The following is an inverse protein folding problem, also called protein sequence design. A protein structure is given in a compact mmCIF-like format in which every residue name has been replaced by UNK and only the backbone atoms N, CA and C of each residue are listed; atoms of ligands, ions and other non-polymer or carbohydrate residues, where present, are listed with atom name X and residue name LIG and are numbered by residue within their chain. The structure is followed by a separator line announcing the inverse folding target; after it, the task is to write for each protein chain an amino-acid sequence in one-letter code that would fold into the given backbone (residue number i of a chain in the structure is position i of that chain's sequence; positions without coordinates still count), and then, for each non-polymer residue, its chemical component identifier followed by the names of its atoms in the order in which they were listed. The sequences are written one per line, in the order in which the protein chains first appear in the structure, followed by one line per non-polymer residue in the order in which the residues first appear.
data_IF_515951150859
#
_entry.id   IF_515951150859
#
_cell.length_a   1.000
_cell.length_b   1.000
_cell.length_c   1.000
_cell.angle_alpha   90.00
_cell.angle_beta   90.00
_cell.angle_gamma   90.00
#
_symmetry.space_group_name_H-M   'P 1'
#
loop_
_entity.id
_entity.type
_entity.pdbx_description
1 polymer ?
#
# COMPACT_ATOMS: atom_id res chain seq x y z
N UNK A 1 51.72 45.10 14.52
CA UNK A 1 51.48 43.94 15.18
C UNK A 1 51.35 42.73 14.48
N UNK A 2 52.20 41.43 14.74
CA UNK A 2 51.95 40.23 14.67
C UNK A 2 51.45 39.80 13.34
N UNK A 3 51.67 39.17 12.16
CA UNK A 3 52.30 37.51 12.21
C UNK A 3 51.77 36.59 11.42
N UNK A 4 51.42 35.92 10.58
CA UNK A 4 51.92 35.10 10.30
C UNK A 4 51.36 34.21 8.63
N UNK A 5 52.71 33.12 8.23
CA UNK A 5 52.36 32.51 7.05
C UNK A 5 53.00 31.03 7.19
N UNK A 6 53.01 29.77 6.31
CA UNK A 6 52.03 28.87 5.86
C UNK A 6 52.52 27.40 5.98
N UNK A 7 51.78 26.58 5.33
CA UNK A 7 52.13 25.31 5.26
C UNK A 7 50.45 24.63 4.76
N UNK A 8 50.13 23.39 4.09
CA UNK A 8 51.32 23.19 2.60
C UNK A 8 49.77 22.14 1.74
N UNK A 9 50.35 21.90 0.32
CA UNK A 9 50.27 21.06 -0.38
C UNK A 9 49.36 20.15 -0.38
N UNK A 10 48.86 19.09 -0.90
CA UNK A 10 48.95 18.70 -2.45
C UNK A 10 48.74 18.69 -4.06
N UNK A 11 48.98 19.41 -4.82
CA UNK A 11 48.45 19.07 -6.31
C UNK A 11 48.77 17.33 -6.69
N UNK A 12 48.62 16.36 -7.07
CA UNK A 12 48.67 15.92 -8.45
C UNK A 12 47.64 16.24 -9.64
N UNK A 13 48.51 16.97 -10.55
CA UNK A 13 47.60 16.97 -12.07
C UNK A 13 48.61 16.20 -12.69
N UNK A 14 48.43 15.98 -14.13
CA UNK A 14 48.66 15.34 -15.25
C UNK A 14 47.96 15.18 -16.37
N UNK A 15 47.25 15.47 -17.46
CA UNK A 15 47.75 16.51 -18.31
C UNK A 15 47.90 15.49 -19.55
N UNK A 16 47.57 15.18 -21.11
CA UNK A 16 47.88 14.62 -22.20
C UNK A 16 46.72 13.88 -22.76
N UNK A 17 46.17 13.73 -23.70
CA UNK A 17 46.23 14.52 -25.39
C UNK A 17 45.42 14.56 -25.97
N UNK A 18 45.29 15.34 -26.98
CA UNK A 18 44.70 14.97 -28.14
C UNK A 18 44.82 14.07 -28.76
N UNK A 19 43.71 13.93 -30.22
CA UNK A 19 43.52 14.05 -31.57
C UNK A 19 42.40 14.44 -32.16
N UNK A 20 41.92 15.64 -32.80
CA UNK A 20 40.99 15.54 -33.72
C UNK A 20 41.78 14.50 -35.20
N UNK A 21 40.54 14.25 -35.86
CA UNK A 21 40.46 13.98 -36.96
C UNK A 21 39.37 14.39 -38.36
N UNK A 22 39.65 15.47 -38.60
CA UNK A 22 38.13 16.04 -39.38
C UNK A 22 39.06 16.38 -41.04
N UNK A 23 38.75 15.46 -42.00
CA UNK A 23 38.83 15.80 -43.37
C UNK A 23 38.15 14.45 -44.19
N UNK A 24 37.66 14.51 -45.49
CA UNK A 24 37.19 15.42 -46.62
C UNK A 24 36.48 14.61 -47.43
N UNK A 25 35.53 14.74 -48.13
CA UNK A 25 34.92 14.87 -49.63
C UNK A 25 33.34 15.15 -49.45
N UNK A 26 33.27 15.34 -50.58
CA UNK A 26 31.66 16.20 -51.16
C UNK A 26 31.08 15.26 -52.22
N UNK A 27 29.76 15.54 -52.04
CA UNK A 27 28.83 15.38 -53.83
C UNK A 27 27.31 15.81 -53.44
N UNK A 28 27.02 17.05 -53.37
CA UNK A 28 25.77 17.16 -54.22
C UNK A 28 24.73 16.69 -54.54
N UNK A 29 23.69 16.01 -54.47
CA UNK A 29 22.59 16.47 -55.37
C UNK A 29 21.19 16.53 -54.70
N UNK A 30 20.69 16.86 -54.90
CA UNK A 30 18.76 17.70 -54.62
C UNK A 30 18.15 16.46 -54.79
N UNK A 31 16.77 16.85 -54.39
CA UNK A 31 15.95 15.67 -54.19
C UNK A 31 14.95 15.24 -55.24
N UNK A 32 14.35 13.71 -55.55
CA UNK A 32 13.57 13.59 -56.39
C UNK A 32 12.48 12.87 -55.99
N UNK A 33 11.10 13.54 -55.32
CA UNK A 33 9.99 12.49 -55.55
C UNK A 33 9.96 11.46 -56.59
N UNK A 34 9.55 9.68 -56.18
CA UNK A 34 9.11 9.60 -56.95
C UNK A 34 8.01 8.03 -56.29
N UNK A 35 6.30 8.09 -56.89
CA UNK A 35 5.43 7.63 -56.06
C UNK A 35 6.45 5.96 -56.55
N UNK A 36 6.36 5.08 -55.77
CA UNK A 36 6.22 3.57 -56.58
C UNK A 36 5.27 2.42 -55.60
N UNK A 37 4.46 2.31 -56.08
CA UNK A 37 3.36 1.36 -55.36
C UNK A 37 3.61 -0.04 -55.80
N UNK A 38 4.75 -0.11 -54.99
CA UNK A 38 5.29 -2.14 -54.74
C UNK A 38 3.78 -3.09 -54.22
N UNK A 39 3.03 -3.16 -55.93
CA UNK A 39 1.68 -4.61 -55.13
C UNK A 39 3.21 -5.98 -54.55
N UNK A 40 3.13 -6.11 -53.37
CA UNK A 40 3.75 -7.52 -53.03
C UNK A 40 2.55 -8.16 -52.46
N UNK A 41 1.91 -8.98 -53.59
CA UNK A 41 0.96 -10.98 -53.21
C UNK A 41 2.22 -11.66 -53.11
N UNK A 42 2.49 -12.46 -51.91
CA UNK A 42 2.62 -13.56 -51.82
C UNK A 42 1.96 -14.00 -50.18
N UNK A 43 2.13 -15.60 -50.43
CA UNK A 43 1.46 -15.86 -48.96
C UNK A 43 2.02 -16.00 -47.91
N UNK A 44 1.17 -15.78 -46.78
CA UNK A 44 1.52 -15.75 -45.13
C UNK A 44 1.93 -17.54 -44.91
N UNK A 45 3.26 -17.63 -45.13
CA UNK A 45 3.74 -18.81 -44.20
C UNK A 45 4.48 -18.32 -43.77
N UNK A 46 4.14 -19.24 -42.60
CA UNK A 46 4.44 -19.22 -40.86
C UNK A 46 6.01 -19.10 -40.63
N UNK A 47 6.43 -18.10 -40.04
CA UNK A 47 7.46 -18.47 -38.90
C UNK A 47 7.31 -17.54 -37.36
N UNK A 48 6.62 -17.99 -36.90
CA UNK A 48 6.56 -18.16 -35.38
C UNK A 48 8.02 -18.91 -34.83
N UNK A 49 9.00 -18.34 -35.16
CA UNK A 49 9.91 -19.04 -33.81
C UNK A 49 9.70 -19.16 -32.65
N UNK A 50 9.29 -19.65 -32.20
CA UNK A 50 9.09 -20.53 -30.81
C UNK A 50 10.74 -20.75 -30.63
N UNK A 51 11.51 -19.87 -29.67
CA UNK A 51 12.75 -20.18 -29.47
C UNK A 51 12.26 -21.31 -28.05
N UNK A 52 12.89 -22.72 -28.56
CA UNK A 52 12.87 -23.59 -27.31
C UNK A 52 13.57 -23.64 -26.64
N UNK A 53 13.16 -22.45 -24.80
CA UNK A 53 14.38 -22.93 -24.29
C UNK A 53 14.16 -24.22 -23.38
N UNK A 54 15.09 -24.72 -23.28
CA UNK A 54 15.67 -26.01 -23.09
C UNK A 54 15.24 -26.11 -21.58
N UNK A 55 13.96 -27.94 -21.87
CA UNK A 55 13.53 -28.62 -20.82
C UNK A 55 14.60 -28.74 -19.79
N UNK A 56 15.09 -27.81 -19.15
CA UNK A 56 15.73 -28.64 -17.96
C UNK A 56 14.60 -28.56 -16.77
N UNK A 57 14.22 -30.04 -16.54
CA UNK A 57 12.97 -29.90 -15.27
C UNK A 57 13.71 -29.29 -14.26
N UNK A 58 12.96 -28.45 -13.95
CA UNK A 58 13.33 -28.01 -12.44
C UNK A 58 12.88 -28.66 -11.41
N UNK A 59 13.40 -28.92 -10.18
CA UNK A 59 13.07 -30.19 -8.81
C UNK A 59 12.09 -29.70 -8.83
N UNK A 60 11.32 -30.57 -8.59
CA UNK A 60 9.75 -30.91 -7.77
C UNK A 60 10.03 -30.10 -6.71
N UNK A 61 9.47 -28.44 -6.17
CA UNK A 61 9.22 -28.41 -5.07
C UNK A 61 7.96 -28.29 -4.44
N UNK A 62 8.35 -29.01 -3.25
CA UNK A 62 6.80 -29.10 -2.72
C UNK A 62 5.60 -28.09 -3.22
N UNK A 63 4.69 -28.80 -2.90
CA UNK A 63 3.26 -27.55 -3.36
C UNK A 63 3.65 -26.63 -2.40
N UNK A 64 3.39 -25.69 -2.37
CA UNK A 64 3.38 -24.15 -1.74
C UNK A 64 2.15 -24.27 -0.89
N UNK A 65 2.10 -24.31 -0.24
CA UNK A 65 0.59 -24.58 0.04
C UNK A 65 -0.15 -22.83 -0.17
N UNK A 66 -0.90 -22.68 -1.05
CA UNK A 66 -1.17 -21.04 -1.35
C UNK A 66 -2.59 -20.81 -0.85
N UNK A 67 -3.06 -20.44 0.11
CA UNK A 67 -4.64 -20.16 0.51
C UNK A 67 -5.31 -21.38 1.22
N UNK A 68 -4.70 -20.82 2.70
CA UNK A 68 -5.23 -20.76 3.62
C UNK A 68 -4.69 -20.48 5.48
N UNK A 69 -3.14 -20.30 5.75
CA UNK A 69 -2.52 -19.85 6.43
C UNK A 69 -1.98 -18.47 6.43
N UNK A 70 -2.67 -18.07 6.00
CA UNK A 70 -2.53 -16.13 6.33
C UNK A 70 -2.65 -16.47 8.11
N UNK A 71 -1.71 -16.44 8.70
CA UNK A 71 -1.98 -16.32 10.14
C UNK A 71 -2.95 -14.78 9.72
N UNK A 72 -3.58 -14.57 10.43
CA UNK A 72 -3.76 -13.33 10.78
C UNK A 72 -2.37 -12.22 11.64
N UNK A 73 -1.76 -12.00 10.45
CA UNK A 73 -0.83 -10.83 11.55
C UNK A 73 -1.72 -9.92 11.52
N UNK A 74 -2.49 -10.15 12.83
CA UNK A 74 -3.38 -8.93 13.47
C UNK A 74 -2.02 -8.01 13.73
N UNK A 75 -2.30 -6.64 12.96
CA UNK A 75 -1.15 -5.62 12.79
C UNK A 75 -1.44 -5.52 14.26
N UNK A 76 -0.26 -5.84 14.90
CA UNK A 76 -0.30 -6.10 17.03
C UNK A 76 -0.64 -4.17 17.43
N UNK A 77 -0.94 -3.33 16.42
CA UNK A 77 -1.47 -1.92 17.18
C UNK A 77 -1.95 -2.17 18.70
N UNK A 78 -2.62 -3.04 18.86
CA UNK A 78 -3.38 -3.18 20.06
C UNK A 78 -2.28 -3.45 21.07
N UNK A 79 -1.73 -4.59 20.73
CA UNK A 79 -0.68 -5.40 21.65
C UNK A 79 0.38 -4.01 21.98
N UNK A 80 1.16 -3.34 21.07
CA UNK A 80 2.22 -2.98 20.76
C UNK A 80 1.66 -1.50 22.28
N UNK A 81 0.51 -0.46 21.87
CA UNK A 81 -0.12 -0.30 22.62
C UNK A 81 -0.50 -0.63 24.22
N UNK A 82 -0.54 -1.77 24.34
CA UNK A 82 -1.44 -2.38 25.58
C UNK A 82 0.02 -2.44 26.11
N UNK A 83 1.41 -2.77 25.50
CA UNK A 83 2.55 -3.16 26.19
C UNK A 83 2.95 -1.40 26.90
N UNK A 84 2.90 -0.60 25.81
CA UNK A 84 3.05 0.88 26.39
C UNK A 84 2.20 1.31 27.59
N UNK A 85 1.19 0.67 27.30
CA UNK A 85 -0.17 0.83 28.95
C UNK A 85 0.75 0.18 29.92
N UNK A 86 0.93 -1.13 29.99
CA UNK A 86 1.98 -2.09 31.13
C UNK A 86 2.84 -1.26 31.59
N UNK A 87 3.01 -0.18 31.13
CA UNK A 87 4.87 0.13 31.47
C UNK A 87 5.07 1.44 32.31
N UNK A 88 3.51 2.08 32.54
CA UNK A 88 3.35 3.39 33.24
C UNK A 88 2.68 2.68 35.18
N UNK A 89 3.45 2.88 35.88
CA UNK A 89 3.83 2.23 37.12
C UNK A 89 2.42 2.66 37.62
N UNK A 90 1.58 4.42 37.31
CA UNK A 90 0.39 4.33 37.53
C UNK A 90 -1.03 3.94 37.75
N UNK A 91 -0.86 3.21 36.16
CA UNK A 91 -2.04 2.78 35.26
C UNK A 91 -1.67 1.55 36.14
N UNK A 92 -0.87 0.60 36.03
CA UNK A 92 -1.11 -0.90 37.12
C UNK A 92 -1.85 -1.09 38.24
N UNK A 93 -0.77 0.07 38.92
CA UNK A 93 -2.00 0.36 40.12
C UNK A 93 -3.61 0.25 40.49
N UNK A 94 -3.68 1.20 39.26
CA UNK A 94 -5.09 1.30 39.24
C UNK A 94 -6.10 -0.28 38.63
N UNK A 95 -5.43 -0.66 37.92
CA UNK A 95 -5.99 -1.68 37.08
C UNK A 95 -5.50 -3.53 37.97
N UNK A 96 -4.42 -3.52 38.62
CA UNK A 96 -3.92 -4.57 39.86
C UNK A 96 -5.25 -5.24 40.73
N UNK A 97 -6.13 -4.48 41.30
CA UNK A 97 -7.54 -4.67 42.55
C UNK A 97 -8.14 -5.43 40.98
N UNK A 98 -8.66 -4.94 40.02
CA UNK A 98 -9.57 -5.57 39.30
C UNK A 98 -9.04 -6.33 38.55
N UNK A 99 -8.33 -6.70 38.20
CA UNK A 99 -7.64 -8.02 38.03
C UNK A 99 -7.62 -9.22 38.53
N UNK A 100 -7.18 -8.70 39.98
CA UNK A 100 -6.97 -9.73 40.88
C UNK A 100 -8.61 -9.96 41.39
N UNK A 101 -9.87 -8.85 41.39
CA UNK A 101 -11.35 -9.52 41.49
C UNK A 101 -11.70 -9.98 40.30
N UNK A 102 -11.14 -10.17 39.18
CA UNK A 102 -11.32 -10.93 37.71
C UNK A 102 -11.66 -11.99 37.96
N UNK A 103 -9.67 -12.50 38.81
CA UNK A 103 -8.76 -13.77 38.57
C UNK A 103 -10.01 -14.58 39.45
N UNK A 104 -9.94 -13.97 41.19
CA UNK A 104 -11.20 -14.50 41.91
C UNK A 104 -12.23 -15.22 41.70
N UNK A 105 -12.77 -14.38 41.50
CA UNK A 105 -14.03 -14.55 40.19
C UNK A 105 -14.47 -16.28 39.35
N UNK A 106 -13.14 -15.54 38.66
CA UNK A 106 -12.68 -16.87 37.53
C UNK A 106 -12.57 -18.31 38.14
N UNK A 107 -12.13 -18.20 39.22
CA UNK A 107 -11.54 -19.45 40.27
C UNK A 107 -12.60 -19.84 40.78
N UNK A 108 -13.35 -19.11 40.95
CA UNK A 108 -14.52 -19.16 42.04
C UNK A 108 -15.37 -20.27 40.73
N UNK A 109 -15.62 -19.58 39.61
CA UNK A 109 -16.41 -20.42 38.67
C UNK A 109 -15.87 -21.62 38.05
N UNK A 110 -14.44 -21.82 37.99
CA UNK A 110 -13.69 -22.98 38.23
C UNK A 110 -13.95 -23.90 38.86
N UNK A 111 -14.43 -23.70 40.10
CA UNK A 111 -14.07 -24.47 41.46
C UNK A 111 -15.33 -25.02 41.35
N UNK A 112 -16.72 -23.94 40.94
CA UNK A 112 -18.06 -24.42 40.91
C UNK A 112 -18.77 -25.88 40.08
N UNK A 113 -17.78 -25.38 38.65
CA UNK A 113 -17.74 -26.47 37.50
C UNK A 113 -17.25 -27.77 37.56
N UNK A 114 -16.17 -27.29 38.96
CA UNK A 114 -15.65 -28.59 39.17
C UNK A 114 -16.48 -29.55 40.02
N UNK A 115 -17.18 -29.15 40.91
CA UNK A 115 -17.87 -29.83 42.09
C UNK A 115 -19.14 -30.25 41.58
N UNK A 116 -19.55 -29.79 40.49
CA UNK A 116 -20.85 -30.03 39.93
C UNK A 116 -21.90 -29.10 40.26
N UNK A 117 -21.77 -27.96 40.99
CA UNK A 117 -22.91 -27.00 41.47
C UNK A 117 -24.05 -26.96 40.67
N UNK A 118 -25.21 -26.71 41.07
CA UNK A 118 -26.83 -26.38 40.50
C UNK A 118 -26.35 -25.49 39.61
N UNK A 119 -26.92 -25.69 38.25
CA UNK A 119 -26.72 -24.97 36.94
C UNK A 119 -27.07 -23.52 37.76
N UNK A 120 -28.16 -22.65 37.89
CA UNK A 120 -28.14 -22.15 38.48
C UNK A 120 -27.26 -20.45 39.26
N UNK A 121 -26.52 -21.51 40.37
CA UNK A 121 -25.64 -21.08 40.82
C UNK A 121 -24.05 -21.12 39.94
N UNK A 122 -24.15 -21.47 39.07
CA UNK A 122 -23.17 -21.19 38.20
C UNK A 122 -23.06 -20.33 37.22
N UNK A 123 -24.41 -20.05 36.80
CA UNK A 123 -25.23 -18.79 35.97
C UNK A 123 -24.64 -17.56 36.80
N UNK A 124 -25.27 -17.27 37.87
CA UNK A 124 -25.02 -16.57 39.08
C UNK A 124 -23.55 -15.95 38.78
N UNK A 125 -23.11 -17.13 39.29
CA UNK A 125 -21.25 -16.48 39.15
C UNK A 125 -20.92 -16.33 37.77
N UNK A 126 -21.32 -16.70 36.71
CA UNK A 126 -20.51 -15.95 35.60
C UNK A 126 -21.69 -15.21 34.94
N UNK A 127 -22.31 -14.44 35.47
CA UNK A 127 -23.57 -13.26 35.27
C UNK A 127 -22.51 -11.90 36.18
N UNK A 128 -21.73 -12.23 37.40
CA UNK A 128 -21.36 -11.78 38.39
C UNK A 128 -19.29 -11.51 37.50
N UNK A 129 -18.98 -12.65 37.26
CA UNK A 129 -17.97 -12.63 36.72
C UNK A 129 -17.96 -11.61 35.45
N UNK A 130 -18.86 -11.18 34.35
CA UNK A 130 -19.28 -10.78 33.23
C UNK A 130 -19.11 -9.19 33.64
N UNK A 131 -19.67 -9.17 34.96
CA UNK A 131 -19.86 -7.63 35.18
C UNK A 131 -18.46 -7.38 35.54
N UNK A 132 -17.96 -7.77 36.37
CA UNK A 132 -16.65 -7.56 36.26
C UNK A 132 -15.41 -7.32 35.51
N UNK A 133 -15.51 -8.32 34.58
CA UNK A 133 -14.81 -7.69 33.13
C UNK A 133 -15.33 -6.50 32.40
N UNK A 134 -16.79 -6.30 32.84
CA UNK A 134 -17.04 -5.18 32.03
C UNK A 134 -16.26 -3.87 32.90
N UNK A 135 -16.33 -3.73 33.83
CA UNK A 135 -15.91 -2.77 35.07
C UNK A 135 -14.30 -2.85 34.18
N UNK A 136 -13.44 -3.72 34.53
CA UNK A 136 -12.16 -4.16 33.92
C UNK A 136 -11.98 -3.11 32.49
N UNK A 137 -12.77 -3.65 31.33
CA UNK A 137 -13.26 -3.06 30.48
C UNK A 137 -13.06 -1.76 29.87
N UNK A 138 -14.00 -1.23 31.14
CA UNK A 138 -14.70 0.11 31.16
C UNK A 138 -12.98 0.79 31.78
N UNK A 139 -12.51 0.27 32.77
CA UNK A 139 -11.42 1.10 33.30
C UNK A 139 -9.75 1.44 32.23
N UNK A 140 -9.89 0.35 31.63
CA UNK A 140 -8.83 0.03 30.56
C UNK A 140 -9.34 0.63 29.40
N UNK A 141 -10.26 1.30 29.34
CA UNK A 141 -10.56 2.72 28.21
C UNK A 141 -10.43 3.33 28.46
N UNK A 142 -10.87 3.84 29.73
CA UNK A 142 -10.49 5.42 30.68
C UNK A 142 -9.32 5.41 30.80
N UNK A 143 -8.07 4.57 31.03
CA UNK A 143 -7.13 4.74 31.33
C UNK A 143 -5.87 4.62 29.96
N UNK A 144 -6.67 3.69 29.00
CA UNK A 144 -6.03 3.60 27.83
C UNK A 144 -5.03 5.28 27.25
N UNK A 145 -4.03 5.77 27.33
CA UNK A 145 -3.56 6.76 26.64
C UNK A 145 -4.20 6.98 25.51
N UNK A 146 -5.01 8.43 25.71
CA UNK A 146 -5.73 8.68 24.48
C UNK A 146 -4.80 8.56 23.10
N UNK A 147 -4.95 7.40 22.24
CA UNK A 147 -4.13 6.92 21.23
C UNK A 147 -4.24 8.14 19.97
N UNK A 148 -3.38 9.00 19.81
CA UNK A 148 -3.15 9.86 19.40
C UNK A 148 -4.48 9.69 18.60
N UNK A 149 -5.87 10.61 18.66
CA UNK A 149 -6.96 10.32 18.11
C UNK A 149 -6.39 11.05 16.70
N UNK A 150 -6.69 9.92 15.76
CA UNK A 150 -6.20 10.26 14.33
C UNK A 150 -6.86 11.25 13.37
N UNK A 151 -5.85 12.95 13.57
CA UNK A 151 -6.39 13.88 13.23
C UNK A 151 -6.09 13.78 11.75
N UNK A 152 -7.52 13.38 11.17
CA UNK A 152 -7.44 13.77 9.64
C UNK A 152 -6.84 15.26 9.08
N UNK A 153 -7.36 16.18 9.76
CA UNK A 153 -7.28 17.92 9.20
C UNK A 153 -5.30 18.48 9.62
N UNK A 154 -4.66 17.45 10.13
CA UNK A 154 -3.60 17.35 10.98
C UNK A 154 -2.70 16.87 9.84
N UNK A 155 -3.27 15.65 9.48
CA UNK A 155 -2.71 14.68 8.39
C UNK A 155 -2.61 15.28 7.01
N UNK A 156 -3.54 15.79 6.94
CA UNK A 156 -4.02 16.00 5.55
C UNK A 156 -3.33 17.45 4.75
N UNK A 157 -2.83 18.10 6.16
CA UNK A 157 -2.29 19.62 6.13
C UNK A 157 -1.12 19.17 5.69
N UNK A 158 0.00 17.92 6.85
CA UNK A 158 1.12 17.67 6.30
C UNK A 158 1.08 17.07 4.87
N UNK A 159 0.36 16.06 4.64
CA UNK A 159 0.41 16.00 3.42
C UNK A 159 0.47 16.53 2.06
N UNK A 160 -0.02 17.89 1.62
CA UNK A 160 -0.66 19.34 1.10
C UNK A 160 1.05 19.82 1.41
N UNK A 161 1.67 20.20 2.36
CA UNK A 161 2.55 21.28 3.15
C UNK A 161 3.89 20.15 2.69
N UNK A 162 3.67 19.15 2.54
CA UNK A 162 5.24 18.03 1.76
C UNK A 162 4.96 17.84 0.74
N UNK A 163 3.69 18.07 0.38
CA UNK A 163 3.34 18.15 -1.42
C UNK A 163 3.49 16.25 -1.48
N UNK A 164 2.76 15.48 -0.68
CA UNK A 164 2.41 13.94 -1.25
C UNK A 164 1.47 13.80 -2.19
N UNK A 165 0.87 14.40 -2.14
CA UNK A 165 -0.82 14.72 -3.19
C UNK A 165 -1.24 16.18 -3.41
N UNK A 166 -2.06 16.29 -4.01
CA UNK A 166 -2.33 17.95 -4.23
C UNK A 166 -3.78 17.91 -5.31
N UNK A 167 -4.69 18.61 -5.42
CA UNK A 167 -5.55 18.30 -6.01
C UNK A 167 -5.24 18.82 -7.58
N UNK A 168 -5.45 18.51 -8.25
CA UNK A 168 -5.14 18.48 -10.14
C UNK A 168 -5.88 20.07 -10.34
N UNK A 169 -5.31 20.77 -11.06
CA UNK A 169 -5.61 22.12 -11.32
C UNK A 169 -6.08 23.12 -10.55
N UNK A 170 -5.52 23.11 -9.21
CA UNK A 170 -5.79 24.05 -8.35
C UNK A 170 -5.76 25.46 -8.40
N UNK A 171 -4.67 25.65 -9.36
CA UNK A 171 -4.55 26.93 -9.73
C UNK A 171 -5.50 27.76 -10.58
N UNK A 172 -6.57 26.64 -10.95
CA UNK A 172 -7.42 26.93 -11.96
C UNK A 172 -8.92 26.57 -11.55
N UNK A 173 -8.82 26.38 -9.69
CA UNK A 173 -10.00 26.47 -8.84
C UNK A 173 -10.52 24.73 -8.42
N UNK A 174 -9.23 24.01 -8.93
CA UNK A 174 -9.56 22.23 -9.02
C UNK A 174 -10.53 21.61 -9.38
N UNK A 175 -10.24 20.54 -10.23
CA UNK A 175 -11.26 19.28 -10.38
C UNK A 175 -11.11 18.20 -8.94
N UNK A 176 -12.99 18.24 -8.53
CA UNK A 176 -13.19 17.33 -7.74
C UNK A 176 -12.75 16.02 -8.02
N UNK A 177 -12.37 14.88 -7.45
CA UNK A 177 -11.63 13.14 -7.64
C UNK A 177 -10.72 13.26 -8.75
N UNK A 178 -10.49 14.40 -8.84
CA UNK A 178 -8.74 14.33 -9.42
C UNK A 178 -7.64 14.75 -8.33
N UNK A 179 -6.15 14.09 -8.30
CA UNK A 179 -5.35 14.58 -7.56
C UNK A 179 -3.81 13.70 -8.33
N UNK A 180 -2.83 15.32 -8.35
CA UNK A 180 -1.29 14.98 -8.51
C UNK A 180 -0.88 14.71 -7.10
N UNK A 181 -0.01 13.69 -7.72
CA UNK A 181 1.29 13.35 -6.66
C UNK A 181 2.61 13.45 -6.73
N UNK A 182 2.95 14.35 -5.68
CA UNK A 182 4.12 15.24 -5.82
C UNK A 182 5.34 13.93 -5.93
N UNK A 183 6.78 14.59 -5.52
CA UNK A 183 7.88 13.52 -5.57
C UNK A 183 7.36 12.60 -4.55
N UNK A 184 7.30 12.56 -3.10
CA UNK A 184 7.09 11.97 -2.18
C UNK A 184 6.65 10.60 -2.54
N UNK A 185 5.50 11.47 -3.12
CA UNK A 185 3.81 10.71 -3.28
C UNK A 185 4.26 9.55 -4.46
N UNK A 186 4.72 10.38 -5.54
CA UNK A 186 5.19 9.19 -6.34
C UNK A 186 6.23 8.10 -6.01
N UNK A 187 7.52 8.68 -5.01
CA UNK A 187 8.37 7.57 -4.71
C UNK A 187 7.28 6.83 -4.20
N UNK A 188 6.82 7.06 -3.01
CA UNK A 188 5.96 6.18 -2.00
C UNK A 188 4.64 5.24 -3.06
N UNK A 189 4.54 5.59 -3.84
CA UNK A 189 3.51 4.83 -4.98
C UNK A 189 3.98 3.75 -5.58
N UNK A 190 5.55 4.30 -6.31
CA UNK A 190 6.19 3.17 -6.86
C UNK A 190 6.72 2.26 -5.93
N UNK A 191 7.18 2.76 -4.35
CA UNK A 191 7.40 1.20 -3.69
C UNK A 191 6.19 0.81 -3.20
N UNK A 192 4.90 0.97 -3.04
CA UNK A 192 3.95 0.25 -3.05
C UNK A 192 3.42 -0.61 -3.96
N UNK A 193 3.81 -0.49 -5.06
CA UNK A 193 3.53 -0.94 -6.20
C UNK A 193 4.80 -2.03 -6.89
N UNK A 194 6.18 -1.96 -6.62
CA UNK A 194 7.05 -2.56 -6.52
C UNK A 194 7.24 -3.82 -5.67
N UNK A 195 6.75 -3.88 -4.03
CA UNK A 195 6.59 -4.68 -3.09
C UNK A 195 5.34 -5.40 -3.59
N UNK A 196 4.03 -5.11 -4.00
CA UNK A 196 2.67 -5.50 -4.81
C UNK A 196 3.26 -6.70 -5.59
N UNK A 197 4.12 -6.28 -6.74
CA UNK A 197 4.32 -7.10 -7.62
C UNK A 197 5.56 -8.24 -7.04
N UNK A 198 6.47 -8.02 -6.34
CA UNK A 198 7.63 -8.99 -5.59
C UNK A 198 6.50 -9.69 -4.75
N UNK A 199 5.39 -9.48 -3.91
CA UNK A 199 4.61 -10.52 -3.52
C UNK A 199 3.50 -11.41 -4.52
N UNK A 200 3.16 -10.75 -5.14
CA UNK A 200 1.79 -11.65 -5.63
C UNK A 200 2.36 -12.23 -7.98
N UNK A 201 3.20 -11.20 -8.38
CA UNK A 201 3.36 -11.70 -9.31
C UNK A 201 4.71 -12.03 -9.08
N UNK A 202 6.20 -12.09 -8.64
CA UNK A 202 7.46 -12.69 -8.58
C UNK A 202 6.94 -14.04 -7.96
N UNK A 203 6.54 -14.21 -6.04
CA UNK A 203 6.31 -15.23 -5.86
C UNK A 203 5.29 -16.65 -6.19
N UNK A 204 4.47 -15.70 -6.98
CA UNK A 204 3.59 -16.88 -7.37
C UNK A 204 3.61 -16.95 -8.84
N UNK A 205 4.49 -16.21 -9.47
CA UNK A 205 4.61 -16.75 -10.73
C UNK A 205 2.94 -16.27 -11.92
N UNK A 206 2.97 -15.23 -11.62
CA UNK A 206 1.89 -14.63 -12.11
C UNK A 206 2.22 -13.82 -13.85
N UNK A 207 1.75 -14.06 -14.87
CA UNK A 207 1.73 -13.59 -15.89
C UNK A 207 1.11 -11.98 -15.98
N UNK A 208 1.70 -11.11 -15.77
CA UNK A 208 2.13 -9.35 -15.86
C UNK A 208 1.58 -8.91 -17.33
N UNK A 209 0.26 -8.52 -17.42
CA UNK A 209 0.23 -7.44 -19.08
C UNK A 209 -0.39 -6.27 -18.99
N UNK A 210 0.44 -5.31 -19.74
CA UNK A 210 -0.36 -3.92 -19.74
C UNK A 210 -1.22 -3.92 -20.81
N UNK A 211 -2.29 -3.12 -20.78
CA UNK A 211 -3.57 -3.19 -21.77
C UNK A 211 -4.17 -1.54 -21.88
N UNK A 212 -4.55 -1.25 -23.12
CA UNK A 212 -4.84 0.26 -23.30
C UNK A 212 -6.09 0.59 -22.40
N UNK A 213 -6.20 1.55 -21.50
CA UNK A 213 -6.89 2.31 -21.27
C UNK A 213 -8.22 2.69 -22.29
N UNK A 214 -8.21 2.94 -23.56
CA UNK A 214 -9.46 3.40 -24.50
C UNK A 214 -9.91 1.96 -24.84
N UNK A 215 -11.06 1.82 -24.04
CA UNK A 215 -12.18 0.26 -24.51
C UNK A 215 -13.00 0.60 -25.11
N UNK A 216 -13.26 0.03 -26.12
CA UNK A 216 -14.28 0.00 -27.73
C UNK A 216 -15.89 -0.09 -26.61
N UNK A 217 -16.64 0.33 -26.55
CA UNK A 217 -18.38 -0.23 -26.42
C UNK A 217 -18.63 -1.27 -26.00
N UNK A 218 -18.82 -1.76 -27.46
CA UNK A 218 -19.19 -3.62 -27.31
C UNK A 218 -18.25 -4.64 -26.22
N UNK A 219 -16.75 -4.39 -25.76
CA UNK A 219 -16.15 -4.91 -24.78
C UNK A 219 -16.99 -4.34 -23.66
N UNK A 220 -17.27 -3.13 -23.11
CA UNK A 220 -18.17 -3.04 -21.56
C UNK A 220 -18.87 -3.33 -21.47
N UNK A 221 -19.81 -3.52 -22.72
CA UNK A 221 -21.22 -4.11 -23.09
C UNK A 221 -21.31 -5.43 -23.03
N UNK A 222 -20.59 -6.51 -23.75
CA UNK A 222 -20.25 -7.60 -23.27
C UNK A 222 -19.63 -7.86 -21.89
N UNK A 223 -19.28 -7.19 -21.42
CA UNK A 223 -18.86 -7.51 -19.56
C UNK A 223 -20.06 -7.18 -18.86
N UNK A 224 -20.94 -6.28 -19.28
CA UNK A 224 -22.00 -5.94 -19.15
C UNK A 224 -21.74 -4.30 -17.59
N UNK A 225 -20.65 -3.78 -18.15
CA UNK A 225 -20.45 -2.68 -17.20
C UNK A 225 -21.84 -1.49 -17.46
N UNK A 226 -21.99 -1.49 -19.10
CA UNK A 226 -22.82 -0.67 -19.53
C UNK A 226 -24.11 -0.37 -19.28
N UNK A 227 -24.59 -1.85 -18.81
CA UNK A 227 -25.97 -1.74 -17.81
C UNK A 227 -26.20 -2.14 -16.62
N UNK A 228 -25.17 -2.05 -15.92
CA UNK A 228 -25.04 -2.28 -14.27
C UNK A 228 -24.05 -1.34 -13.83
N UNK A 229 -23.36 -0.57 -14.26
CA UNK A 229 -22.26 -0.21 -13.64
C UNK A 229 -22.37 1.13 -13.77
N UNK A 230 -23.74 1.64 -12.61
CA UNK A 230 -24.42 2.77 -12.30
C UNK A 230 -24.66 2.73 -11.01
N UNK A 231 -24.63 4.50 -9.75
CA UNK A 231 -24.59 4.01 -8.94
C UNK A 231 -26.18 4.93 -8.42
N UNK A 232 -27.03 4.67 -7.64
CA UNK A 232 -28.22 5.41 -7.74
C UNK A 232 -27.83 7.18 -7.47
N UNK A 233 -28.59 7.77 -8.01
CA UNK A 233 -28.72 9.44 -7.47
C UNK A 233 -29.74 10.38 -7.74
N UNK A 234 -29.63 11.61 -6.89
CA UNK A 234 -30.79 11.64 -6.46
C UNK A 234 -30.06 13.32 -6.70
N UNK A 235 -31.21 14.20 -7.58
CA UNK A 235 -31.18 15.71 -7.96
C UNK A 235 -31.99 16.47 -7.44
N UNK A 236 -31.42 17.71 -6.59
CA UNK A 236 -32.49 18.77 -6.00
C UNK A 236 -32.94 19.56 -7.26
N UNK A 237 -34.23 19.77 -7.29
CA UNK A 237 -34.99 20.47 -8.57
C UNK A 237 -34.56 22.03 -8.40
N UNK A 238 -34.08 22.52 -7.50
CA UNK A 238 -34.01 23.80 -7.45
C UNK A 238 -32.31 24.42 -7.65
N UNK A 239 -31.97 23.48 -7.48
CA UNK A 239 -30.06 23.98 -7.08
C UNK A 239 -29.77 22.94 -8.10
N UNK A 240 -30.24 21.78 -8.75
CA UNK A 240 -29.61 20.82 -9.67
C UNK A 240 -28.59 20.72 -8.99
N UNK A 241 -27.94 20.57 -8.27
CA UNK A 241 -26.92 19.84 -7.49
C UNK A 241 -27.47 17.87 -7.72
N UNK A 242 -26.42 17.32 -7.55
CA UNK A 242 -26.36 15.84 -7.61
C UNK A 242 -25.64 15.07 -6.60
N UNK A 243 -26.32 14.52 -5.71
CA UNK A 243 -26.12 13.73 -4.45
C UNK A 243 -26.40 11.39 -4.95
N UNK A 244 -25.26 11.16 -4.65
CA UNK A 244 -25.07 9.75 -4.37
C UNK A 244 -25.63 9.26 -3.44
#
# INVERSE_FOLDING_TARGET
MHQALPVGLRRIALFRSATSFRSLLPLTTTPRSWFEVAKFHHPFEKVCSVRQYSQQKPAIRKPFNWGSNKKHRDFKLKAQILESMAADPKIEEQLAPLREAVKEQGDLVRKLKAEGAPEIDVKKAVNELKARKKILEDRELALAPSVASFDRARMEDLLKRRFFYDQSFAIYGGITGQYDFGPMGCALKANMINVWRQFFVLEEQMLEVDCSILTPEPVLKASGHVDRFADLMVKDVKNGECFR
#
